data_IF_454906964247
#
_entry.id   IF_454906964247
#
_cell.length_a   1.000
_cell.length_b   1.000
_cell.length_c   1.000
_cell.angle_alpha   90.00
_cell.angle_beta   90.00
_cell.angle_gamma   90.00
#
_symmetry.space_group_name_H-M   'P 1'
#
loop_
_entity.id
_entity.type
_entity.pdbx_description
1 polymer ?
#
# COMPACT_ATOMS: atom_id res chain seq x y z
N UNK A 1 5.14 5.01 -12.28
CA UNK A 1 3.72 5.67 -12.57
C UNK A 1 2.75 4.73 -11.40
N UNK A 2 1.62 6.12 -11.93
CA UNK A 2 0.66 5.75 -10.36
C UNK A 2 -0.61 5.05 -11.61
N UNK A 3 -1.00 3.96 -10.76
CA UNK A 3 -2.44 3.45 -11.17
C UNK A 3 -3.53 2.99 -10.03
N UNK A 4 -4.63 3.77 -10.46
CA UNK A 4 -5.72 3.44 -9.18
C UNK A 4 -6.20 1.94 -9.35
N UNK A 5 -6.04 1.42 -8.17
CA UNK A 5 -6.36 0.11 -7.76
C UNK A 5 -7.99 0.01 -7.28
N UNK A 6 -8.08 1.18 -6.72
CA UNK A 6 -9.35 0.75 -5.56
C UNK A 6 -9.80 2.12 -5.55
N UNK A 7 -11.43 2.20 -5.62
CA UNK A 7 -12.19 3.80 -5.39
C UNK A 7 -13.59 3.61 -4.72
N UNK A 8 -13.68 4.03 -3.12
CA UNK A 8 -15.00 3.90 -3.03
C UNK A 8 -15.22 5.16 -2.92
N UNK A 9 -16.34 5.58 -1.69
CA UNK A 9 -16.70 6.85 -0.78
C UNK A 9 -15.96 7.12 -0.29
N UNK A 10 -15.32 6.22 0.46
CA UNK A 10 -14.59 6.57 2.13
C UNK A 10 -13.38 6.55 1.63
N UNK A 11 -12.75 5.84 0.72
CA UNK A 11 -11.04 5.74 0.24
C UNK A 11 -10.64 5.55 -1.52
N UNK A 12 -9.81 5.89 -1.33
CA UNK A 12 -9.13 5.32 -2.84
C UNK A 12 -7.74 4.99 -2.72
N UNK A 13 -7.27 3.88 -3.38
CA UNK A 13 -5.94 3.14 -2.95
C UNK A 13 -5.12 3.05 -4.90
N UNK A 14 -3.54 3.89 -4.31
CA UNK A 14 -3.04 3.82 -5.47
C UNK A 14 -2.01 3.36 -5.60
N UNK A 15 -1.62 2.08 -6.46
CA UNK A 15 -0.45 1.54 -6.60
C UNK A 15 0.82 2.40 -7.41
N UNK A 16 1.41 2.75 -6.42
CA UNK A 16 2.75 3.43 -7.23
C UNK A 16 3.69 2.66 -7.61
N UNK A 17 3.94 2.62 -9.04
CA UNK A 17 5.17 1.68 -9.60
C UNK A 17 5.85 2.53 -9.88
N UNK A 18 7.66 2.55 -9.43
CA UNK A 18 8.43 3.03 -9.63
C UNK A 18 9.29 2.30 -10.50
N UNK A 19 9.24 2.82 -11.76
CA UNK A 19 10.13 2.21 -13.08
C UNK A 19 11.75 2.06 -12.36
N UNK A 20 12.22 1.51 -12.13
CA UNK A 20 13.64 0.46 -11.85
C UNK A 20 14.51 1.28 -13.28
N UNK A 21 15.19 2.42 -13.34
CA UNK A 21 16.38 2.61 -14.11
C UNK A 21 17.26 2.29 -13.41
N UNK A 22 18.10 1.27 -14.17
CA UNK A 22 19.29 0.60 -13.94
C UNK A 22 19.42 -0.22 -12.58
N UNK A 23 19.00 -1.18 -12.26
CA UNK A 23 19.30 -2.53 -11.34
C UNK A 23 20.12 -3.82 -11.93
N UNK A 24 21.31 -3.77 -11.88
CA UNK A 24 22.47 -4.89 -12.57
C UNK A 24 22.12 -6.36 -12.18
N UNK A 25 22.21 -7.26 -12.10
CA UNK A 25 21.83 -9.17 -11.66
C UNK A 25 22.81 -8.90 -10.51
N UNK A 26 23.06 -8.42 -9.20
CA UNK A 26 24.15 -8.66 -8.51
C UNK A 26 22.83 -9.07 -7.23
N UNK A 27 23.43 -10.41 -7.43
CA UNK A 27 23.08 -11.36 -5.98
C UNK A 27 22.49 -11.19 -4.83
N UNK A 28 21.95 -12.39 -4.73
CA UNK A 28 21.56 -13.29 -3.09
C UNK A 28 21.61 -12.26 -1.98
N UNK A 29 20.42 -11.71 -1.37
CA UNK A 29 19.79 -11.01 -0.24
C UNK A 29 18.38 -11.26 -0.44
N UNK A 30 17.46 -11.45 0.72
CA UNK A 30 16.40 -11.56 1.33
C UNK A 30 15.73 -10.31 0.90
N UNK A 31 14.65 -10.35 -0.39
CA UNK A 31 13.87 -9.45 -0.26
C UNK A 31 14.25 -8.39 -1.47
N UNK A 32 13.95 -8.99 -2.56
CA UNK A 32 13.57 -8.51 -3.60
C UNK A 32 12.13 -7.19 -3.65
N UNK A 33 12.76 -6.18 -2.99
CA UNK A 33 11.90 -4.92 -2.76
C UNK A 33 12.06 -4.10 -4.22
N UNK A 34 11.14 -4.91 -5.35
CA UNK A 34 10.83 -4.76 -6.52
C UNK A 34 9.83 -3.72 -6.71
N UNK A 35 10.19 -2.41 -6.32
CA UNK A 35 10.01 -1.03 -7.50
C UNK A 35 8.73 -0.34 -7.10
N UNK A 36 8.28 -0.92 -5.75
CA UNK A 36 6.80 0.07 -5.99
C UNK A 36 5.76 0.12 -4.42
N UNK A 37 4.93 1.18 -4.06
CA UNK A 37 4.46 1.91 -3.18
C UNK A 37 3.04 1.83 -3.09
N UNK A 38 2.29 1.83 -2.33
CA UNK A 38 0.31 2.75 -2.58
C UNK A 38 0.57 3.74 -1.38
N UNK A 39 -0.43 4.55 -1.86
CA UNK A 39 -1.26 5.47 -2.05
C UNK A 39 -2.49 5.44 -1.28
N UNK A 40 -2.59 5.52 0.25
CA UNK A 40 -4.40 5.61 0.60
C UNK A 40 -4.65 6.63 0.76
N UNK A 41 -5.48 7.28 -0.13
CA UNK A 41 -6.49 8.51 -0.01
C UNK A 41 -7.75 8.16 0.88
N UNK A 42 -8.06 8.78 2.05
CA UNK A 42 -8.99 8.95 3.13
C UNK A 42 -9.90 10.21 2.64
N UNK A 43 -10.76 10.14 2.08
CA UNK A 43 -11.77 11.29 1.58
C UNK A 43 -12.47 11.95 2.24
N UNK A 44 -12.74 11.20 3.91
CA UNK A 44 -13.53 11.84 4.85
C UNK A 44 -12.58 12.76 5.53
N UNK A 45 -11.42 12.12 6.12
CA UNK A 45 -10.23 12.70 6.92
C UNK A 45 -9.47 13.92 6.25
N UNK A 46 -9.91 13.43 4.53
CA UNK A 46 -8.54 14.12 3.61
C UNK A 46 -7.16 14.24 3.72
N UNK A 47 -6.80 12.86 4.16
CA UNK A 47 -5.42 12.14 4.78
C UNK A 47 -5.02 11.21 3.53
N UNK A 48 -3.62 11.69 3.02
CA UNK A 48 -3.18 10.77 2.68
C UNK A 48 -1.84 9.87 2.90
N UNK A 49 -1.90 8.58 2.77
CA UNK A 49 -1.01 7.48 3.64
C UNK A 49 -0.15 6.75 2.56
N UNK A 50 1.38 7.21 2.63
CA UNK A 50 2.31 6.25 1.84
C UNK A 50 2.80 5.07 2.29
N UNK A 51 2.51 4.22 1.70
CA UNK A 51 3.14 2.55 2.06
C UNK A 51 4.25 2.06 1.11
N UNK A 52 5.30 2.49 1.62
CA UNK A 52 6.87 1.83 1.08
C UNK A 52 7.39 0.79 2.17
N UNK A 53 8.90 0.53 0.90
CA UNK A 53 9.55 -0.94 1.64
C UNK A 53 8.90 -1.83 1.84
N UNK A 54 9.80 -2.14 3.03
CA UNK A 54 9.27 -3.92 4.00
C UNK A 54 7.72 -3.60 3.77
N UNK A 55 7.09 -2.42 4.40
CA UNK A 55 5.30 -2.14 4.66
C UNK A 55 4.75 -2.67 3.13
N UNK A 56 5.17 -2.02 2.47
CA UNK A 56 4.34 -2.25 1.59
C UNK A 56 4.33 -3.85 0.56
N UNK A 57 5.21 -4.69 0.86
CA UNK A 57 5.81 -5.31 0.89
C UNK A 57 4.44 -6.73 1.29
N UNK A 58 4.39 -6.16 2.58
CA UNK A 58 3.18 -6.85 3.74
C UNK A 58 1.89 -6.51 3.05
N UNK A 59 1.78 -5.03 2.79
CA UNK A 59 0.18 -4.37 2.28
C UNK A 59 -0.09 -5.63 1.13
N UNK A 60 0.65 -5.62 0.68
CA UNK A 60 0.55 -6.41 -0.88
C UNK A 60 -0.23 -8.17 -0.92
N UNK A 61 0.17 -8.69 -0.12
CA UNK A 61 0.05 -9.87 0.55
C UNK A 61 -0.97 -10.13 1.28
N UNK A 62 -1.54 -8.68 2.23
CA UNK A 62 -2.55 -8.92 2.71
C UNK A 62 -4.13 -8.75 1.62
N UNK A 63 -3.44 -7.63 0.68
CA UNK A 63 -4.76 -7.36 -0.18
C UNK A 63 -5.06 -8.86 -0.77
N UNK A 64 -3.59 -9.18 -1.93
CA UNK A 64 -3.89 -10.44 -2.59
C UNK A 64 -5.24 -11.54 -1.44
N UNK A 65 -4.52 -11.51 -0.23
CA UNK A 65 -5.29 -12.66 0.64
C UNK A 65 -6.97 -11.81 0.60
N UNK A 66 -7.06 -10.94 1.01
CA UNK A 66 -8.14 -10.32 0.96
C UNK A 66 -9.15 -10.43 -0.35
N UNK A 67 -8.26 -10.23 -1.08
CA UNK A 67 -8.56 -10.62 -2.64
C UNK A 67 -9.64 -12.21 -2.81
N UNK A 68 -8.60 -12.83 -2.67
CA UNK A 68 -8.74 -14.13 -2.59
C UNK A 68 -10.60 -14.60 -1.87
N UNK A 69 -10.64 -14.21 -1.18
CA UNK A 69 -12.12 -13.95 -0.18
C UNK A 69 -13.24 -13.61 -1.14
N UNK A 70 -13.09 -12.87 -2.07
CA UNK A 70 -14.40 -11.89 -2.79
C UNK A 70 -14.70 -10.95 -1.60
N UNK A 71 -14.14 -10.06 -1.13
CA UNK A 71 -14.15 -9.10 0.12
C UNK A 71 -15.05 -8.44 -0.58
N UNK A 72 -16.04 -7.90 0.36
CA UNK A 72 -16.94 -6.65 -0.07
C UNK A 72 -16.00 -4.90 0.10
N UNK A 73 -16.80 -4.01 -0.60
CA UNK A 73 -17.04 -3.05 -0.40
C UNK A 73 -16.24 -2.47 0.79
N UNK A 74 -17.47 -2.61 2.20
CA UNK A 74 -17.10 -2.26 3.48
C UNK A 74 -15.93 -3.19 4.03
N UNK A 75 -15.60 -4.36 3.69
CA UNK A 75 -14.50 -5.20 4.21
C UNK A 75 -13.28 -4.33 3.92
N UNK A 76 -13.05 -3.81 2.81
CA UNK A 76 -11.84 -2.91 1.99
C UNK A 76 -12.11 -1.79 2.96
N UNK A 77 -12.96 -1.55 2.90
CA UNK A 77 -13.11 0.10 3.89
C UNK A 77 -12.79 -0.30 5.31
N UNK A 78 -13.13 -1.06 5.83
CA UNK A 78 -12.55 -1.85 7.57
C UNK A 78 -11.02 -1.74 7.31
N UNK A 79 -10.50 -2.53 6.38
CA UNK A 79 -9.43 -2.93 6.12
C UNK A 79 -7.94 -1.72 5.58
N UNK A 80 -8.86 -0.97 4.36
CA UNK A 80 -8.16 0.56 4.80
C UNK A 80 -7.84 1.38 6.29
N UNK A 81 -9.08 1.53 6.71
CA UNK A 81 -9.38 2.33 8.07
C UNK A 81 -7.97 1.94 9.25
N UNK A 82 -7.87 0.66 9.25
CA UNK A 82 -6.89 0.22 10.19
C UNK A 82 -5.33 0.19 9.33
N UNK A 83 -4.56 0.91 8.70
CA UNK A 83 -3.71 1.14 8.02
C UNK A 83 -3.68 2.86 8.22
N UNK A 84 -4.98 3.58 8.40
CA UNK A 84 -5.15 4.83 8.40
C UNK A 84 -4.73 5.26 9.46
N UNK A 85 -5.34 4.39 10.61
CA UNK A 85 -4.88 4.52 12.21
C UNK A 85 -3.90 4.29 12.44
N UNK A 86 -2.73 3.58 11.41
CA UNK A 86 -1.31 3.23 11.88
C UNK A 86 -0.39 4.47 11.91
N UNK A 87 -1.05 5.83 10.99
CA UNK A 87 -0.41 6.72 10.54
C UNK A 87 -0.33 7.73 11.34
N UNK A 88 -0.94 7.88 12.03
CA UNK A 88 -1.48 8.65 13.99
C UNK A 88 -0.47 8.22 14.88
N UNK A 89 0.54 6.99 14.40
CA UNK A 89 1.62 6.70 15.10
C UNK A 89 3.04 7.44 14.18
N UNK A 90 3.60 8.70 14.59
CA UNK A 90 4.69 9.39 14.43
C UNK A 90 5.78 8.27 14.67
N UNK A 91 6.50 7.33 14.25
CA UNK A 91 7.50 6.97 14.28
C UNK A 91 8.58 7.48 14.09
N UNK A 92 8.99 8.85 14.40
CA UNK A 92 9.97 9.21 14.21
C UNK A 92 11.30 8.31 14.70
N UNK A 93 11.55 7.85 14.09
CA UNK A 93 12.82 6.82 14.48
C UNK A 93 14.12 7.84 14.67
N UNK A 94 13.76 8.80 15.59
CA UNK A 94 15.40 9.23 15.81
C UNK A 94 16.79 8.33 15.96
#
# INVERSE_FOLDING_TARGET
>A
MQTMIYDSDAFSVFQLEWADAIAEPKAESLGDAQHGGFEIVDKFARKEIFIEGLVADGFRLRVQSLMAGSPTTDDIDDFLDGFSALSRQNLHAH
#
